data_IF_280758224975
#
_entry.id   IF_280758224975
#
_cell.length_a   1.000
_cell.length_b   1.000
_cell.length_c   1.000
_cell.angle_alpha   90.00
_cell.angle_beta   90.00
_cell.angle_gamma   90.00
#
_symmetry.space_group_name_H-M   'P 1'
#
loop_
_entity.id
_entity.type
_entity.pdbx_description
1 polymer ?
#
# COMPACT_ATOMS: atom_id res chain seq x y z
N UNK A 1 79.74 -11.50 18.73
CA UNK A 1 78.99 -11.02 17.61
C UNK A 1 78.33 -11.93 17.31
N UNK A 2 77.16 -12.48 17.47
CA UNK A 2 76.50 -13.29 16.24
C UNK A 2 75.21 -12.80 15.98
N UNK A 3 75.31 -12.43 14.67
CA UNK A 3 73.68 -12.33 13.64
C UNK A 3 72.96 -13.15 13.53
N UNK A 4 71.96 -13.21 14.24
CA UNK A 4 70.77 -14.01 14.28
C UNK A 4 70.17 -13.25 13.17
N UNK A 5 69.56 -13.63 11.72
CA UNK A 5 68.67 -13.45 10.75
C UNK A 5 67.71 -13.78 10.39
N UNK A 6 66.31 -13.26 11.44
CA UNK A 6 65.00 -13.85 11.22
C UNK A 6 64.44 -14.08 9.88
N UNK A 7 64.24 -15.05 9.39
CA UNK A 7 63.07 -15.30 8.11
C UNK A 7 62.30 -15.15 8.12
N UNK A 8 61.37 -13.51 7.89
CA UNK A 8 59.49 -13.78 8.32
C UNK A 8 59.59 -14.37 6.93
N UNK A 9 58.29 -15.44 6.63
CA UNK A 9 57.47 -15.93 6.03
C UNK A 9 56.60 -15.36 5.56
N UNK A 10 55.73 -14.50 4.52
CA UNK A 10 54.81 -13.87 4.31
C UNK A 10 53.83 -15.19 3.72
N UNK A 11 52.66 -15.69 4.58
CA UNK A 11 51.63 -16.07 4.09
C UNK A 11 50.74 -15.21 3.56
N UNK A 12 51.19 -15.23 2.03
CA UNK A 12 50.06 -14.51 1.10
C UNK A 12 48.73 -15.87 1.38
N UNK A 13 47.39 -15.34 2.24
CA UNK A 13 46.30 -15.86 1.87
C UNK A 13 45.63 -15.09 1.29
N UNK A 14 45.37 -15.79 0.08
CA UNK A 14 44.38 -15.55 -0.92
C UNK A 14 43.23 -15.79 -0.74
N UNK A 15 42.37 -14.73 -0.21
CA UNK A 15 40.62 -14.87 -0.05
C UNK A 15 40.04 -14.59 -1.45
N UNK A 16 39.61 -15.94 -1.90
CA UNK A 16 39.09 -15.89 -3.08
C UNK A 16 38.00 -15.01 -2.50
N UNK A 17 37.42 -13.67 -3.11
CA UNK A 17 36.03 -12.95 -2.87
C UNK A 17 35.03 -13.47 -4.30
N UNK A 18 33.88 -14.50 -3.14
CA UNK A 18 33.20 -14.61 -4.45
C UNK A 18 32.14 -13.40 -4.25
N UNK A 19 32.35 -12.32 -5.52
CA UNK A 19 31.63 -11.87 -6.02
C UNK A 19 29.89 -12.71 -6.18
N UNK A 20 29.35 -12.45 -4.84
CA UNK A 20 27.65 -12.44 -5.28
C UNK A 20 27.56 -11.81 -6.16
N UNK A 21 27.30 -11.78 -7.43
CA UNK A 21 26.12 -10.69 -8.57
C UNK A 21 24.71 -11.06 -8.21
N UNK A 22 24.18 -10.12 -6.82
CA UNK A 22 23.25 -10.16 -6.97
C UNK A 22 22.39 -9.48 -7.86
N UNK A 23 21.95 -10.18 -9.04
CA UNK A 23 20.69 -9.65 -9.85
C UNK A 23 20.01 -9.28 -8.93
N UNK A 24 19.64 -8.32 -8.38
CA UNK A 24 18.25 -7.66 -7.76
C UNK A 24 17.61 -7.05 -9.48
N UNK A 25 17.29 -7.78 -10.17
CA UNK A 25 16.07 -7.43 -11.24
C UNK A 25 15.06 -6.67 -10.59
N UNK A 26 15.77 -5.39 -11.28
CA UNK A 26 14.46 -3.84 -10.38
C UNK A 26 12.85 -4.29 -10.78
N UNK A 27 12.44 -5.12 -10.15
CA UNK A 27 11.17 -5.57 -10.28
C UNK A 27 10.43 -4.27 -10.49
N UNK A 28 9.95 -3.43 -11.40
CA UNK A 28 9.42 -2.22 -11.47
C UNK A 28 8.22 -2.28 -11.05
N UNK A 29 8.24 -1.56 -9.55
CA UNK A 29 6.82 -1.57 -9.00
C UNK A 29 5.62 -1.20 -9.74
N UNK A 30 4.55 -2.02 -9.92
CA UNK A 30 3.43 -1.54 -10.72
C UNK A 30 2.82 -0.36 -10.31
N UNK A 31 2.14 0.21 -10.85
CA UNK A 31 1.92 1.69 -10.94
C UNK A 31 0.53 1.57 -10.02
N UNK A 32 0.28 2.06 -9.04
CA UNK A 32 -0.88 1.63 -7.38
C UNK A 32 -2.07 1.52 -8.11
N UNK A 33 -3.08 0.72 -7.95
CA UNK A 33 -4.47 0.74 -8.17
C UNK A 33 -4.96 -0.07 -9.22
N UNK A 34 -4.04 -1.00 -9.67
CA UNK A 34 -3.86 -1.35 -10.77
C UNK A 34 -3.74 -3.06 -10.66
N UNK A 35 -4.15 -3.55 -11.66
CA UNK A 35 -4.77 -5.56 -11.17
C UNK A 35 -2.97 -6.28 -10.67
N UNK A 36 -2.27 -5.67 -11.97
CA UNK A 36 -0.59 -5.83 -11.27
C UNK A 36 -0.44 -5.36 -9.70
N UNK A 37 -0.32 -4.17 -9.28
CA UNK A 37 -0.30 -3.91 -8.27
C UNK A 37 -0.93 -4.67 -7.13
N UNK A 38 -2.27 -4.97 -7.44
CA UNK A 38 -2.78 -5.98 -6.51
C UNK A 38 -1.87 -7.70 -6.56
N UNK A 39 -1.82 -7.99 -7.54
CA UNK A 39 -1.01 -8.81 -7.75
C UNK A 39 0.42 -9.12 -6.82
N UNK A 40 1.02 -8.42 -7.17
CA UNK A 40 2.79 -7.40 -6.54
C UNK A 40 2.34 -7.46 -4.96
N UNK A 41 1.41 -7.11 -4.41
CA UNK A 41 1.34 -6.96 -3.11
C UNK A 41 1.34 -8.59 -2.76
N UNK A 42 0.32 -8.85 -3.18
CA UNK A 42 0.36 -10.28 -2.71
C UNK A 42 1.23 -11.26 -2.69
N UNK A 43 2.14 -11.00 -3.78
CA UNK A 43 3.08 -11.80 -3.80
C UNK A 43 4.18 -11.09 -3.12
N UNK A 44 4.46 -10.03 -2.30
CA UNK A 44 5.16 -9.87 -1.11
C UNK A 44 5.04 -10.41 -0.18
N UNK A 45 3.38 -10.41 0.61
CA UNK A 45 3.27 -10.90 1.65
C UNK A 45 3.23 -12.46 1.78
N UNK A 46 2.89 -12.70 0.39
CA UNK A 46 3.21 -14.67 0.16
C UNK A 46 4.59 -14.56 0.60
N UNK A 47 5.90 -14.13 0.44
CA UNK A 47 7.45 -14.01 0.06
C UNK A 47 7.05 -13.83 1.72
N UNK A 48 6.62 -13.30 2.79
CA UNK A 48 6.71 -12.66 4.18
C UNK A 48 6.29 -14.19 4.87
N UNK A 49 4.99 -14.66 4.45
CA UNK A 49 4.51 -15.90 4.82
C UNK A 49 4.97 -16.93 4.86
N UNK A 50 5.77 -17.22 3.66
CA UNK A 50 6.73 -18.52 3.56
C UNK A 50 8.18 -18.22 4.61
N UNK A 51 8.67 -16.77 4.57
CA UNK A 51 9.65 -16.93 5.82
C UNK A 51 9.25 -17.34 7.13
N UNK A 52 7.77 -16.76 7.79
CA UNK A 52 7.58 -17.36 8.72
C UNK A 52 7.18 -18.29 8.94
N UNK A 53 6.87 -19.40 7.80
CA UNK A 53 6.36 -20.77 7.94
C UNK A 53 5.00 -20.95 8.40
N UNK A 54 4.01 -19.51 8.12
CA UNK A 54 2.52 -19.94 7.95
C UNK A 54 1.62 -20.43 6.80
N UNK A 55 1.43 -21.65 7.22
CA UNK A 55 0.87 -22.53 6.10
C UNK A 55 -0.65 -22.17 5.55
N UNK A 56 -1.20 -21.64 6.26
CA UNK A 56 -2.46 -21.32 6.64
C UNK A 56 -2.17 -20.13 5.55
N UNK A 57 -1.84 -18.92 6.34
CA UNK A 57 -1.61 -17.44 5.27
C UNK A 57 -1.14 -18.10 3.62
N UNK A 58 0.07 -18.82 3.69
CA UNK A 58 0.19 -19.06 2.50
C UNK A 58 -0.94 -19.82 1.07
N UNK A 59 -1.37 -20.84 1.83
CA UNK A 59 -2.40 -21.29 0.71
C UNK A 59 -3.64 -20.29 0.73
N UNK A 60 -4.14 -19.04 1.68
CA UNK A 60 -4.99 -18.27 1.19
C UNK A 60 -4.57 -16.82 0.70
N UNK A 61 -3.26 -17.02 0.47
CA UNK A 61 -2.33 -15.89 -0.17
C UNK A 61 -2.19 -16.45 -2.00
N UNK A 62 -2.07 -17.48 -1.66
CA UNK A 62 -1.99 -18.25 -3.84
C UNK A 62 -3.39 -18.30 -4.05
N UNK A 63 -4.51 -18.21 -3.29
CA UNK A 63 -5.78 -18.58 -3.60
C UNK A 63 -6.37 -17.05 -3.79
N UNK A 64 -5.68 -15.88 -3.15
CA UNK A 64 -5.65 -14.53 -3.44
C UNK A 64 -5.34 -14.26 -4.80
N UNK A 65 -4.47 -14.56 -5.34
CA UNK A 65 -3.23 -14.33 -5.94
C UNK A 65 -3.62 -14.71 -7.70
N UNK A 66 -4.32 -16.12 -7.72
CA UNK A 66 -4.72 -16.94 -8.58
C UNK A 66 -6.04 -16.31 -8.76
N UNK A 67 -6.80 -15.57 -7.84
CA UNK A 67 -8.07 -15.01 -8.11
C UNK A 67 -7.97 -13.63 -8.49
N UNK A 68 -7.05 -12.97 -8.56
CA UNK A 68 -6.31 -11.62 -9.07
C UNK A 68 -5.83 -11.58 -10.63
N UNK A 69 -5.41 -12.94 -10.67
CA UNK A 69 -4.69 -13.49 -12.24
C UNK A 69 -5.87 -13.60 -12.98
N UNK A 70 -7.01 -14.26 -12.45
CA UNK A 70 -8.08 -14.56 -13.42
C UNK A 70 -9.08 -13.77 -13.38
N UNK A 71 -9.47 -12.90 -12.64
CA UNK A 71 -10.16 -12.36 -12.51
C UNK A 71 -10.09 -10.15 -12.25
N UNK A 72 -9.41 -10.49 -11.92
CA UNK A 72 -9.29 -8.72 -11.93
C UNK A 72 -8.92 -7.70 -13.42
N UNK A 73 -10.01 -7.29 -13.76
CA UNK A 73 -9.79 -6.11 -14.55
C UNK A 73 -9.72 -4.80 -14.45
N UNK A 74 -8.45 -3.78 -14.93
CA UNK A 74 -8.26 -3.12 -14.40
C UNK A 74 -9.62 -1.49 -14.64
N UNK A 75 -10.37 -2.02 -15.70
CA UNK A 75 -11.29 -1.12 -16.10
C UNK A 75 -12.42 -1.30 -14.58
N UNK A 76 -12.62 -2.41 -13.85
CA UNK A 76 -13.36 -2.54 -12.91
C UNK A 76 -12.84 -1.85 -11.87
N UNK A 77 -12.01 -2.27 -11.95
CA UNK A 77 -11.26 -1.26 -10.57
C UNK A 77 -11.38 0.34 -10.42
N UNK A 78 -11.40 1.10 -11.54
CA UNK A 78 -11.51 1.83 -11.81
C UNK A 78 -12.66 2.73 -12.09
N UNK A 79 -13.76 1.52 -12.51
CA UNK A 79 -15.55 2.28 -12.42
C UNK A 79 -15.56 2.21 -10.63
N UNK A 80 -15.33 1.28 -9.88
CA UNK A 80 -14.96 1.07 -8.38
C UNK A 80 -15.07 2.21 -7.77
N UNK A 81 -13.96 2.59 -8.05
CA UNK A 81 -13.21 4.23 -7.23
C UNK A 81 -13.92 5.46 -7.69
N UNK A 82 -14.64 5.36 -9.18
CA UNK A 82 -15.53 7.18 -9.77
C UNK A 82 -16.88 6.76 -8.43
N UNK A 83 -17.07 5.31 -8.35
CA UNK A 83 -18.60 5.20 -7.29
C UNK A 83 -18.02 5.14 -6.14
N UNK A 84 -17.17 4.93 -6.02
CA UNK A 84 -16.54 5.32 -4.48
C UNK A 84 -16.37 7.14 -4.10
N UNK A 85 -15.80 7.96 -5.18
CA UNK A 85 -15.79 9.10 -5.09
C UNK A 85 -17.07 9.55 -5.22
N UNK A 86 -18.31 9.21 -6.16
CA UNK A 86 -19.48 9.81 -6.17
C UNK A 86 -20.05 9.74 -4.80
N UNK A 87 -19.87 8.66 -4.24
CA UNK A 87 -20.65 8.44 -3.16
C UNK A 87 -20.04 8.71 -1.78
N UNK A 88 -19.00 9.25 -1.74
CA UNK A 88 -18.07 10.37 -1.02
C UNK A 88 -18.72 11.90 -0.82
N UNK A 89 -18.31 11.75 -2.16
CA UNK A 89 -19.14 13.93 -2.57
C UNK A 89 -20.53 13.78 -2.00
N UNK A 90 -21.75 12.89 -2.21
CA UNK A 90 -22.87 12.40 -2.01
C UNK A 90 -23.39 12.69 -0.57
N UNK A 91 -22.00 12.02 0.41
CA UNK A 91 -21.98 11.83 1.66
C UNK A 91 -21.55 13.43 2.56
N UNK A 92 -20.95 13.70 1.72
CA UNK A 92 -20.42 15.08 1.99
C UNK A 92 -21.59 16.47 1.80
N UNK A 93 -22.23 15.99 1.12
CA UNK A 93 -23.44 17.04 0.65
C UNK A 93 -24.44 16.62 1.40
N UNK A 94 -24.87 15.58 1.88
CA UNK A 94 -26.05 15.13 3.23
C UNK A 94 -25.69 15.74 4.46
N UNK A 95 -24.39 15.74 4.86
CA UNK A 95 -23.46 16.58 6.36
C UNK A 95 -23.63 17.22 6.24
N UNK A 96 -23.47 18.18 4.91
CA UNK A 96 -23.62 19.85 5.08
C UNK A 96 -25.01 20.40 4.82
N UNK A 97 -26.08 18.98 4.55
CA UNK A 97 -27.76 20.04 4.69
C UNK A 97 -27.89 19.95 5.72
N UNK A 98 -27.28 18.36 6.76
CA UNK A 98 -27.77 18.21 8.30
C UNK A 98 -26.94 19.47 9.05
N UNK A 99 -25.85 20.23 8.82
CA UNK A 99 -25.13 20.80 9.27
C UNK A 99 -26.07 22.25 9.56
N UNK A 100 -26.97 22.80 8.20
CA UNK A 100 -27.10 24.01 7.57
C UNK A 100 -28.42 23.70 8.32
N UNK A 101 -29.17 22.89 8.24
CA UNK A 101 -30.80 22.18 9.31
C UNK A 101 -30.71 22.34 10.78
N UNK A 102 -29.56 22.12 11.47
CA UNK A 102 -29.14 22.65 12.85
C UNK A 102 -29.32 23.90 12.99
N UNK A 103 -28.84 24.20 12.48
CA UNK A 103 -27.99 25.75 12.31
C UNK A 103 -29.46 26.78 12.25
N UNK A 104 -30.23 26.65 11.06
CA UNK A 104 -31.88 27.07 10.94
C UNK A 104 -32.74 26.57 11.95
N UNK A 105 -32.72 25.44 12.26
CA UNK A 105 -33.73 25.21 13.44
C UNK A 105 -33.00 25.58 15.32
N UNK A 106 -31.89 26.68 15.11
CA UNK A 106 -31.34 26.91 16.65
C UNK A 106 -31.11 25.72 17.59
N UNK A 107 -30.85 24.48 17.03
CA UNK A 107 -30.40 23.35 17.63
C UNK A 107 -29.14 23.80 18.76
N UNK A 108 -28.69 23.39 19.62
CA UNK A 108 -28.12 23.65 20.75
C UNK A 108 -26.37 22.88 20.18
N UNK A 109 -25.30 23.95 20.73
CA UNK A 109 -24.15 23.68 20.42
C UNK A 109 -23.85 22.92 20.54
N UNK A 110 -23.77 21.62 21.31
CA UNK A 110 -23.09 20.07 21.03
C UNK A 110 -23.88 19.65 19.59
N UNK A 111 -24.99 20.08 19.70
CA UNK A 111 -25.61 19.06 18.25
C UNK A 111 -24.88 19.46 17.15
N UNK A 112 -24.74 20.98 16.75
CA UNK A 112 -24.32 21.40 15.89
C UNK A 112 -22.93 21.21 16.19
N UNK A 113 -21.65 20.84 17.03
CA UNK A 113 -20.34 20.79 16.97
C UNK A 113 -20.26 19.45 16.69
N UNK A 114 -21.29 18.59 16.87
CA UNK A 114 -21.31 16.95 16.54
C UNK A 114 -21.98 16.47 15.03
N UNK A 115 -22.30 17.95 14.26
CA UNK A 115 -23.08 17.73 12.83
C UNK A 115 -21.44 18.18 12.30
N UNK A 116 -20.67 19.48 12.69
CA UNK A 116 -19.60 20.01 11.99
C UNK A 116 -18.48 18.75 12.32
N UNK A 117 -18.32 17.70 13.35
CA UNK A 117 -17.26 16.13 13.44
C UNK A 117 -17.62 15.59 12.48
N UNK A 118 -19.31 14.98 12.06
CA UNK A 118 -19.45 14.39 10.93
C UNK A 118 -19.45 15.21 9.43
N UNK A 119 -19.29 15.90 9.37
CA UNK A 119 -18.65 16.95 8.46
C UNK A 119 -17.26 16.47 8.15
N UNK A 120 -16.41 17.15 9.11
CA UNK A 120 -15.08 16.79 8.57
C UNK A 120 -14.49 15.69 8.64
N UNK A 121 -15.53 14.74 8.75
CA UNK A 121 -14.88 12.93 8.52
C UNK A 121 -15.37 12.56 7.25
N UNK A 122 -16.63 13.26 6.41
CA UNK A 122 -17.03 13.09 5.20
C UNK A 122 -15.85 13.32 4.61
N UNK A 123 -15.66 14.72 4.77
CA UNK A 123 -14.41 15.36 3.57
C UNK A 123 -13.22 14.67 4.06
N UNK A 124 -13.15 13.88 4.84
CA UNK A 124 -11.76 13.06 5.05
C UNK A 124 -11.42 12.35 4.09
N UNK A 125 -13.04 11.61 4.20
CA UNK A 125 -12.93 10.16 3.04
C UNK A 125 -12.98 10.44 2.13
N UNK A 126 -13.74 11.66 1.32
CA UNK A 126 -13.70 12.02 0.23
C UNK A 126 -12.35 12.51 -0.65
N UNK A 127 -11.27 13.33 0.65
CA UNK A 127 -9.67 13.38 0.30
C UNK A 127 -9.22 12.26 -0.10
N UNK A 128 -9.39 11.19 0.75
CA UNK A 128 -9.17 10.30 0.63
C UNK A 128 -9.10 9.34 -0.53
N UNK A 129 -10.45 9.44 -1.22
CA UNK A 129 -11.06 8.47 -2.42
C UNK A 129 -10.46 9.24 -3.67
N UNK A 130 -10.23 10.75 -3.53
CA UNK A 130 -9.35 11.33 -4.62
C UNK A 130 -8.10 11.36 -4.76
N UNK A 131 -7.32 10.83 -3.74
CA UNK A 131 -6.16 10.28 -3.95
C UNK A 131 -5.86 8.89 -4.19
N UNK A 132 -6.68 8.62 -4.01
CA UNK A 132 -7.14 6.79 -4.58
C UNK A 132 -7.21 6.75 -6.20
N UNK A 133 -7.75 7.57 -6.53
CA UNK A 133 -8.12 7.91 -8.03
C UNK A 133 -6.42 8.54 -8.82
N UNK A 134 -6.14 9.78 -7.95
CA UNK A 134 -4.76 10.39 -8.30
C UNK A 134 -3.80 9.38 -8.48
N UNK A 135 -3.54 8.25 -7.39
CA UNK A 135 -2.23 7.47 -7.36
C UNK A 135 -2.47 6.37 -8.17
N UNK A 136 -3.61 5.70 -8.77
CA UNK A 136 -4.07 5.03 -9.71
C UNK A 136 -3.48 5.69 -11.35
N UNK A 137 -3.43 6.97 -11.54
CA UNK A 137 -2.90 7.27 -12.87
C UNK A 137 -3.85 8.14 -13.51
N UNK A 138 -4.63 8.87 -12.16
CA UNK A 138 -6.00 9.35 -12.73
C UNK A 138 -6.43 10.53 -14.10
N UNK A 139 -6.88 9.76 -14.70
CA UNK A 139 -7.03 10.19 -16.25
C UNK A 139 -7.99 9.86 -16.72
#
# INVERSE_FOLDING_TARGET
MKKVAVFRGFVIASLAFCTINAYAADAKVPPAGTCAAKAYDIEQQLAQARQHRNAGQIQGLETALRSVQTHCQDDDLRVKRQQNLAEKQAKVAEREAELRESQQSGADADKIQKRQGKLAEAQQDLRAAQQEITAAGGQ
#
